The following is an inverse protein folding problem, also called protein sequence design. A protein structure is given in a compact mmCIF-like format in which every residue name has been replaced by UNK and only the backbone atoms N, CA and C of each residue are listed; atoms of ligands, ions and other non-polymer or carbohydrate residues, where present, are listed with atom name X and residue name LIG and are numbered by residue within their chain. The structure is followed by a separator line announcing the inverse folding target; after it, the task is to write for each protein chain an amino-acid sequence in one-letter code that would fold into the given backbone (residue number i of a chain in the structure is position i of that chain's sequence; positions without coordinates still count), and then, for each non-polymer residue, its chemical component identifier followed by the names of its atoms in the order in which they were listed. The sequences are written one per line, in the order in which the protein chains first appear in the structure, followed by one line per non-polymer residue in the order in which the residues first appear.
data_IF_340097977831
#
_entry.id   IF_340097977831
#
_cell.length_a   1.000
_cell.length_b   1.000
_cell.length_c   1.000
_cell.angle_alpha   90.00
_cell.angle_beta   90.00
_cell.angle_gamma   90.00
#
_symmetry.space_group_name_H-M   'P 1'
#
loop_
_entity.id
_entity.type
_entity.pdbx_description
1 polymer ?
#
# COMPACT_ATOMS: atom_id res chain seq x y z
N UNK A 1 -9.80 -5.53 4.52
CA UNK A 1 -10.06 -4.18 2.97
C UNK A 1 -10.99 -2.92 3.05
N UNK A 2 -10.34 -2.03 2.50
CA UNK A 2 -10.96 -0.92 2.69
C UNK A 2 -10.78 -0.11 0.80
N UNK A 3 -11.27 1.00 0.32
CA UNK A 3 -11.00 1.26 -0.80
C UNK A 3 -10.27 2.60 -0.46
N UNK A 4 -9.37 2.59 0.31
CA UNK A 4 -8.29 2.99 0.52
C UNK A 4 -7.17 2.54 0.53
N UNK A 5 -6.95 1.72 1.14
CA UNK A 5 -6.49 0.40 0.93
C UNK A 5 -6.09 -0.39 -0.45
N UNK A 6 -7.04 -0.41 -1.23
CA UNK A 6 -6.93 -0.87 -2.94
C UNK A 6 -6.02 0.16 -4.03
N UNK A 7 -6.71 1.63 -3.31
CA UNK A 7 -5.92 2.87 -3.94
C UNK A 7 -4.59 2.84 -3.42
N UNK A 8 -3.97 2.53 -2.12
CA UNK A 8 -2.34 2.42 -1.94
C UNK A 8 -2.15 1.03 -2.51
N UNK A 9 -2.28 0.13 -2.83
CA UNK A 9 -1.78 -0.72 -3.82
C UNK A 9 -1.88 -0.16 -5.26
N UNK A 10 -2.84 0.11 -6.11
CA UNK A 10 -2.75 0.83 -7.18
C UNK A 10 -1.40 1.43 -7.04
N UNK A 11 -1.48 2.32 -6.52
CA UNK A 11 -0.52 3.51 -6.39
C UNK A 11 1.44 2.83 -6.07
N UNK A 12 1.29 1.70 -5.39
CA UNK A 12 2.20 1.24 -4.96
C UNK A 12 2.81 0.37 -6.49
N UNK A 13 2.21 -0.60 -7.20
CA UNK A 13 2.00 -1.05 -8.34
C UNK A 13 2.66 0.05 -9.02
N UNK A 14 1.88 1.23 -9.65
CA UNK A 14 2.27 2.27 -10.67
C UNK A 14 3.47 2.89 -10.34
N UNK A 15 3.76 3.15 -9.10
CA UNK A 15 5.39 3.67 -9.15
C UNK A 15 6.38 2.92 -8.51
N UNK A 16 6.60 1.60 -8.25
CA UNK A 16 7.19 0.72 -8.13
C UNK A 16 8.41 1.20 -6.62
N UNK A 17 7.48 2.03 -6.12
CA UNK A 17 8.19 2.40 -4.94
C UNK A 17 7.41 3.20 -3.54
N UNK A 18 7.38 2.65 -2.45
CA UNK A 18 6.68 2.59 -1.62
C UNK A 18 6.43 4.45 -0.77
N UNK A 19 7.62 4.86 -1.01
CA UNK A 19 7.97 6.39 -0.85
C UNK A 19 6.97 7.57 -1.58
N UNK A 20 7.08 7.17 -3.38
CA UNK A 20 6.28 8.18 -4.29
C UNK A 20 5.43 7.71 -4.25
N UNK A 21 4.66 6.35 -3.70
CA UNK A 21 3.11 6.10 -3.50
C UNK A 21 2.60 6.45 -2.36
N UNK A 22 3.13 7.10 -1.52
CA UNK A 22 2.96 7.43 0.22
C UNK A 22 2.71 8.81 -0.50
N UNK A 23 3.51 9.59 -1.41
CA UNK A 23 3.93 10.93 -1.46
C UNK A 23 2.55 11.15 -2.47
N UNK A 24 1.69 10.24 -3.57
CA UNK A 24 0.95 10.37 -4.12
C UNK A 24 -0.36 10.30 -3.76
N UNK A 25 -0.09 9.82 -2.52
CA UNK A 25 -1.50 9.10 -2.08
C UNK A 25 -1.35 10.54 -0.45
N UNK A 26 -0.59 11.32 -0.20
CA UNK A 26 -0.60 11.76 0.54
C UNK A 26 -0.27 11.88 1.82
N UNK A 27 0.30 10.55 2.16
CA UNK A 27 0.62 9.44 3.22
C UNK A 27 2.06 9.62 3.36
N UNK A 28 2.44 9.32 4.66
CA UNK A 28 3.70 8.59 5.45
C UNK A 28 3.79 7.21 5.15
N UNK A 29 5.26 7.15 4.46
CA UNK A 29 5.85 5.73 3.86
C UNK A 29 5.30 4.52 5.10
N UNK A 30 5.77 4.91 6.11
CA UNK A 30 5.63 3.86 7.84
C UNK A 30 4.32 3.29 7.50
N UNK A 31 2.99 4.30 7.55
CA UNK A 31 2.16 3.20 7.95
C UNK A 31 1.73 3.09 6.32
N UNK A 32 1.79 3.31 5.56
CA UNK A 32 1.04 2.51 3.74
C UNK A 32 1.90 1.16 3.79
N UNK A 33 2.93 0.71 3.81
CA UNK A 33 4.14 -0.24 4.19
C UNK A 33 3.51 -1.63 5.14
N UNK A 34 2.93 -1.10 6.13
CA UNK A 34 2.39 -1.59 7.26
C UNK A 34 0.83 -2.13 6.77
N UNK A 35 0.02 -1.38 6.44
CA UNK A 35 -0.97 -1.37 6.04
C UNK A 35 -1.36 -2.47 4.66
N UNK A 36 -0.26 -2.12 4.08
CA UNK A 36 -0.20 -3.21 2.73
C UNK A 36 0.08 -5.02 3.01
N UNK A 37 0.76 -4.70 3.73
CA UNK A 37 1.28 -6.26 4.61
C UNK A 37 0.23 -7.03 5.50
N UNK A 38 -0.25 -6.15 5.96
CA UNK A 38 -1.72 -5.83 6.71
C UNK A 38 -2.45 -7.28 6.03
N UNK A 39 -2.86 -6.05 4.70
CA UNK A 39 -3.70 -6.71 3.78
C UNK A 39 -3.53 -7.94 2.84
N UNK A 40 -2.11 -7.73 2.66
CA UNK A 40 -2.02 -9.29 2.35
C UNK A 40 -1.80 -10.61 2.70
N UNK A 41 -1.83 -10.22 4.27
CA UNK A 41 -1.98 -11.71 4.80
C UNK A 41 -3.28 -11.80 5.40
N UNK A 42 -4.39 -10.89 5.34
CA UNK A 42 -5.46 -11.03 5.18
C UNK A 42 -6.27 -11.59 4.24
N UNK A 43 -5.63 -11.90 2.80
CA UNK A 43 -6.00 -12.68 2.13
C UNK A 43 -4.93 -13.47 1.74
N UNK A 44 -3.90 -13.90 2.64
CA UNK A 44 -3.29 -15.04 2.06
C UNK A 44 -2.33 -15.12 1.14
N UNK A 45 -2.13 -13.86 0.98
CA UNK A 45 -0.76 -13.52 -0.30
C UNK A 45 0.48 -13.18 0.95
N UNK A 46 1.69 -13.46 0.15
CA UNK A 46 2.94 -13.47 1.16
C UNK A 46 4.00 -12.97 -0.05
N UNK A 47 4.59 -11.78 -0.50
CA UNK A 47 5.61 -11.58 -1.79
C UNK A 47 6.56 -12.08 -1.10
#
# INVERSE_FOLDING_TARGET
MTLQQLEYLVAVERTRHFGRAADECGVTQPPLSALLQKQEQELGFRR
#
